data_IF_753356742691
#
_entry.id   IF_753356742691
#
_cell.length_a   1.000
_cell.length_b   1.000
_cell.length_c   1.000
_cell.angle_alpha   90.00
_cell.angle_beta   90.00
_cell.angle_gamma   90.00
#
_symmetry.space_group_name_H-M   'P 1'
#
loop_
_entity.id
_entity.type
_entity.pdbx_description
1 polymer ?
#
# COMPACT_ATOMS: atom_id res chain seq x y z
N UNK A 1 -26.69 -50.11 -43.99
CA UNK A 1 -26.36 -48.90 -44.08
C UNK A 1 -26.78 -47.38 -43.46
N UNK A 2 -26.88 -46.88 -42.66
CA UNK A 2 -26.67 -45.25 -42.53
C UNK A 2 -26.02 -45.49 -41.02
N UNK A 3 -24.97 -44.89 -41.25
CA UNK A 3 -24.46 -45.00 -39.28
C UNK A 3 -24.95 -43.07 -39.02
N UNK A 4 -25.56 -43.37 -37.93
CA UNK A 4 -25.55 -42.05 -36.99
C UNK A 4 -23.76 -41.48 -36.39
N UNK A 5 -23.86 -40.08 -36.83
CA UNK A 5 -22.81 -39.20 -35.99
C UNK A 5 -22.62 -39.93 -34.34
N UNK A 6 -21.45 -39.74 -33.29
CA UNK A 6 -21.22 -39.69 -32.25
C UNK A 6 -21.25 -38.09 -31.70
N UNK A 7 -22.38 -38.32 -30.53
CA UNK A 7 -22.29 -36.77 -29.73
C UNK A 7 -21.10 -36.37 -29.13
N UNK A 8 -20.74 -35.13 -29.25
CA UNK A 8 -19.62 -34.06 -29.06
C UNK A 8 -19.89 -33.55 -27.56
N UNK A 9 -19.28 -34.13 -26.71
CA UNK A 9 -20.23 -33.46 -25.08
C UNK A 9 -18.61 -32.01 -25.17
N UNK A 10 -19.08 -31.29 -25.21
CA UNK A 10 -18.58 -29.63 -24.81
C UNK A 10 -17.84 -29.94 -23.36
N UNK A 11 -16.98 -30.30 -23.41
CA UNK A 11 -16.07 -29.90 -21.98
C UNK A 11 -15.39 -28.52 -21.70
N UNK A 12 -16.82 -27.60 -20.97
CA UNK A 12 -16.27 -26.46 -20.41
C UNK A 12 -15.07 -26.24 -19.57
N UNK A 13 -13.89 -25.51 -20.19
CA UNK A 13 -12.56 -25.73 -19.51
C UNK A 13 -13.40 -24.29 -19.09
N UNK A 14 -13.01 -24.54 -17.64
CA UNK A 14 -12.94 -23.46 -16.63
C UNK A 14 -11.50 -22.68 -16.54
N UNK A 15 -11.94 -21.37 -17.41
CA UNK A 15 -10.63 -20.49 -16.70
C UNK A 15 -9.82 -20.39 -15.66
N UNK A 16 -9.14 -20.73 -15.86
CA UNK A 16 -7.74 -20.59 -14.57
C UNK A 16 -7.35 -19.04 -14.45
N UNK A 17 -7.22 -18.64 -13.60
CA UNK A 17 -6.87 -16.94 -13.21
C UNK A 17 -5.57 -16.40 -13.82
N UNK A 18 -6.07 -15.60 -14.74
CA UNK A 18 -4.95 -14.76 -15.71
C UNK A 18 -3.75 -14.58 -15.37
N UNK A 19 -2.35 -15.37 -16.19
CA UNK A 19 -1.46 -15.02 -15.95
C UNK A 19 -0.74 -13.75 -16.42
N UNK A 20 -0.10 -12.95 -14.99
CA UNK A 20 0.42 -11.73 -14.71
C UNK A 20 0.80 -10.88 -15.52
N UNK A 21 -0.24 -9.86 -15.23
CA UNK A 21 0.09 -8.33 -15.70
C UNK A 21 0.72 -7.75 -14.69
N UNK A 22 2.26 -7.39 -14.93
CA UNK A 22 3.44 -6.53 -14.35
C UNK A 22 2.57 -5.13 -13.97
N UNK A 23 2.28 -5.37 -13.03
CA UNK A 23 1.54 -3.86 -12.10
C UNK A 23 2.38 -2.51 -12.50
N UNK A 24 1.32 -1.58 -12.92
CA UNK A 24 2.35 -0.44 -13.66
C UNK A 24 2.18 0.56 -12.34
N UNK A 25 2.98 1.34 -11.88
CA UNK A 25 3.09 2.17 -10.40
C UNK A 25 3.42 3.71 -11.06
N UNK A 26 3.02 5.14 -10.40
CA UNK A 26 2.81 6.08 -10.49
C UNK A 26 4.62 6.72 -9.99
N UNK A 27 4.94 6.06 -9.02
CA UNK A 27 6.36 6.95 -8.59
C UNK A 27 7.23 5.19 -8.79
N UNK A 28 8.95 5.56 -8.30
CA UNK A 28 9.39 4.73 -8.72
C UNK A 28 9.70 3.77 -7.17
N UNK A 29 9.00 5.33 -6.06
CA UNK A 29 8.83 4.55 -4.52
C UNK A 29 7.39 3.53 -4.84
N UNK A 30 6.81 3.75 -5.01
CA UNK A 30 5.39 3.26 -5.32
C UNK A 30 5.90 1.94 -6.07
N UNK A 31 6.68 1.18 -6.88
CA UNK A 31 7.27 0.03 -7.40
C UNK A 31 8.20 -0.24 -6.45
N UNK A 32 8.67 -0.05 -5.79
CA UNK A 32 9.81 -0.05 -4.92
C UNK A 32 9.20 -0.95 -3.59
N UNK A 33 8.41 -0.75 -3.00
CA UNK A 33 7.33 -0.85 -1.73
C UNK A 33 6.61 -2.17 -2.19
N UNK A 34 6.19 -1.83 -3.25
CA UNK A 34 5.25 -2.97 -4.09
C UNK A 34 6.33 -4.67 -4.03
N UNK A 35 7.55 -4.21 -4.75
CA UNK A 35 8.62 -5.33 -4.59
C UNK A 35 8.99 -5.94 -3.58
N UNK A 36 9.26 -4.63 -2.12
CA UNK A 36 9.30 -5.10 -1.05
C UNK A 36 8.52 -5.91 -0.11
N UNK A 37 7.18 -5.66 -0.37
CA UNK A 37 6.10 -6.48 0.44
C UNK A 37 6.29 -7.85 -0.13
N UNK A 38 6.47 -7.65 -1.46
CA UNK A 38 6.61 -9.31 -2.12
C UNK A 38 7.36 -10.15 -1.55
N UNK A 39 9.03 -9.60 -0.89
CA UNK A 39 9.64 -9.89 0.00
C UNK A 39 9.45 -10.33 1.35
N UNK A 40 8.23 -10.21 1.66
CA UNK A 40 8.32 -9.75 3.48
C UNK A 40 8.01 -11.46 3.34
N UNK A 41 8.22 -12.40 3.08
CA UNK A 41 7.98 -14.12 3.62
C UNK A 41 9.16 -14.32 3.34
N UNK A 42 10.53 -13.54 2.62
CA UNK A 42 11.57 -14.70 2.66
C UNK A 42 12.36 -13.42 3.04
N UNK A 43 12.66 -13.33 4.35
CA UNK A 43 14.07 -12.56 5.19
C UNK A 43 14.59 -13.15 5.40
N UNK A 44 15.84 -12.22 5.22
CA UNK A 44 17.13 -13.21 5.25
C UNK A 44 17.54 -13.92 3.69
N UNK A 45 16.99 -13.30 2.50
CA UNK A 45 17.63 -14.19 1.30
C UNK A 45 18.35 -12.98 0.55
N UNK A 46 19.23 -13.30 0.00
CA UNK A 46 19.70 -12.40 -1.10
C UNK A 46 18.70 -12.46 -2.35
N UNK A 47 18.93 -11.09 -2.54
CA UNK A 47 17.78 -10.73 -3.55
C UNK A 47 18.37 -9.37 -4.27
N UNK A 48 18.13 -9.57 -5.68
CA UNK A 48 18.25 -8.13 -6.49
C UNK A 48 17.14 -8.21 -7.46
N UNK A 49 16.70 -7.15 -7.53
CA UNK A 49 15.55 -7.00 -8.28
C UNK A 49 15.45 -5.34 -9.16
N UNK A 50 14.62 -5.08 -10.16
CA UNK A 50 15.08 -3.49 -10.42
C UNK A 50 13.95 -2.86 -10.50
N UNK A 51 13.70 -1.56 -11.33
CA UNK A 51 12.76 -0.83 -11.37
C UNK A 51 13.43 0.13 -12.83
N UNK A 52 11.97 -0.71 -13.65
CA UNK A 52 12.01 -0.20 -14.99
C UNK A 52 10.83 1.10 -15.32
N UNK A 53 11.52 1.88 -16.18
CA UNK A 53 10.05 2.73 -16.07
C UNK A 53 9.94 2.78 -17.67
N UNK A 54 8.76 2.43 -18.12
CA UNK A 54 7.97 2.79 -19.75
C UNK A 54 8.40 4.21 -20.69
N UNK A 55 8.15 4.49 -21.66
CA UNK A 55 7.83 5.48 -22.64
C UNK A 55 6.71 6.53 -21.95
N UNK A 56 6.01 6.08 -21.09
CA UNK A 56 4.48 6.67 -21.21
C UNK A 56 4.74 7.27 -19.32
N UNK A 57 5.91 6.67 -18.69
CA UNK A 57 6.53 7.01 -17.64
C UNK A 57 5.84 6.55 -16.38
N UNK A 58 5.38 5.19 -16.98
CA UNK A 58 4.81 4.38 -15.74
C UNK A 58 6.07 3.38 -15.33
N UNK A 59 6.17 3.15 -13.77
CA UNK A 59 7.33 2.16 -13.48
C UNK A 59 6.80 0.87 -13.38
N UNK A 60 7.95 -0.04 -13.15
CA UNK A 60 7.50 -1.44 -13.33
C UNK A 60 8.86 -2.34 -12.84
N UNK A 61 8.46 -3.57 -11.64
CA UNK A 61 9.19 -4.46 -11.58
C UNK A 61 9.42 -5.28 -12.10
N UNK A 62 10.97 -5.70 -12.21
CA UNK A 62 11.33 -6.44 -12.92
C UNK A 62 12.53 -7.59 -12.12
N UNK A 63 12.71 -8.71 -12.36
CA UNK A 63 13.80 -9.21 -11.81
C UNK A 63 15.06 -9.63 -12.23
N UNK A 64 16.26 -9.54 -11.36
CA UNK A 64 17.42 -10.14 -12.30
C UNK A 64 17.54 -11.73 -12.47
N UNK A 65 18.32 -11.67 -13.63
CA UNK A 65 18.07 -13.01 -14.11
C UNK A 65 19.83 -13.45 -14.70
N UNK A 66 20.80 -14.41 -14.19
CA UNK A 66 21.89 -14.38 -14.39
C UNK A 66 22.30 -15.35 -15.02
N UNK A 67 22.76 -14.74 -16.43
CA UNK A 67 22.72 -15.73 -17.83
C UNK A 67 21.67 -16.62 -18.06
N UNK A 68 21.94 -17.22 -19.62
CA UNK A 68 20.60 -18.10 -20.30
C UNK A 68 20.50 -19.05 -19.64
N UNK A 69 21.98 -20.04 -18.74
CA UNK A 69 21.79 -21.27 -18.37
C UNK A 69 21.08 -22.00 -16.86
N UNK A 70 20.58 -20.47 -15.58
CA UNK A 70 20.00 -20.36 -14.82
C UNK A 70 18.71 -20.71 -15.24
N UNK A 71 17.87 -20.55 -16.50
CA UNK A 71 16.36 -20.31 -16.58
C UNK A 71 16.05 -21.76 -16.69
N UNK A 72 16.60 -22.82 -15.96
CA UNK A 72 16.03 -24.22 -15.72
C UNK A 72 15.77 -24.14 -14.28
N UNK A 73 16.04 -24.00 -13.08
CA UNK A 73 15.72 -24.11 -12.11
C UNK A 73 15.69 -23.21 -10.73
N UNK A 74 15.36 -22.08 -11.05
CA UNK A 74 15.01 -21.26 -10.41
C UNK A 74 13.54 -20.25 -10.39
N UNK A 75 12.67 -21.25 -9.07
CA UNK A 75 11.56 -20.79 -8.92
C UNK A 75 11.30 -18.96 -9.22
N UNK A 76 11.18 -18.21 -9.94
CA UNK A 76 11.12 -17.09 -10.12
C UNK A 76 10.34 -16.54 -9.90
N UNK A 77 10.16 -15.40 -8.75
CA UNK A 77 8.29 -15.28 -8.38
C UNK A 77 7.83 -15.26 -9.24
N UNK A 78 6.77 -15.75 -9.75
CA UNK A 78 5.71 -15.93 -10.78
C UNK A 78 5.09 -14.16 -10.86
N UNK A 79 4.91 -13.71 -9.96
CA UNK A 79 4.34 -12.43 -9.68
C UNK A 79 4.95 -10.73 -10.81
N UNK A 80 6.19 -11.04 -10.82
CA UNK A 80 7.28 -10.20 -12.13
C UNK A 80 7.70 -11.24 -13.28
N UNK A 81 6.83 -10.25 -14.12
CA UNK A 81 7.11 -11.09 -15.72
C UNK A 81 8.18 -10.15 -16.61
N UNK A 82 8.56 -8.97 -15.99
CA UNK A 82 9.84 -8.77 -16.46
C UNK A 82 11.19 -9.27 -15.62
N UNK A 83 12.49 -8.94 -16.57
CA UNK A 83 13.46 -9.60 -16.17
C UNK A 83 14.36 -8.60 -16.92
N UNK A 84 15.73 -8.52 -16.03
CA UNK A 84 17.09 -7.89 -16.83
C UNK A 84 18.33 -8.65 -16.45
N UNK A 85 18.83 -9.15 -17.78
CA UNK A 85 19.88 -9.89 -17.80
C UNK A 85 21.17 -9.00 -17.73
N UNK A 86 21.73 -10.01 -16.45
CA UNK A 86 23.35 -9.51 -16.33
C UNK A 86 23.96 -10.92 -16.76
N UNK A 87 24.75 -9.45 -17.16
CA UNK A 87 26.56 -10.63 -18.10
C UNK A 87 27.46 -10.63 -16.93
N UNK A 88 28.51 -11.70 -17.10
CA UNK A 88 29.05 -11.84 -16.13
C UNK A 88 30.13 -10.69 -15.89
N UNK A 89 30.39 -9.33 -16.81
CA UNK A 89 30.79 -7.92 -16.56
C UNK A 89 29.85 -7.02 -16.01
N UNK A 90 29.05 -7.64 -15.85
CA UNK A 90 27.92 -6.10 -15.10
C UNK A 90 27.21 -5.33 -15.65
N UNK A 91 26.74 -5.85 -16.86
CA UNK A 91 26.15 -5.30 -18.35
C UNK A 91 24.89 -5.75 -17.71
N UNK A 92 24.01 -4.87 -18.28
CA UNK A 92 22.49 -4.95 -18.00
C UNK A 92 21.34 -4.98 -19.53
N UNK A 93 20.77 -5.97 -19.66
CA UNK A 93 20.43 -5.74 -20.72
C UNK A 93 18.54 -5.77 -20.12
N UNK A 94 18.25 -4.66 -20.77
CA UNK A 94 17.05 -3.99 -20.27
C UNK A 94 15.98 -3.82 -21.54
N UNK A 95 14.63 -4.62 -21.38
CA UNK A 95 13.93 -4.47 -22.02
C UNK A 95 13.18 -3.66 -22.94
N UNK A 96 13.52 -4.04 -24.10
CA UNK A 96 12.66 -3.15 -25.43
C UNK A 96 11.52 -2.16 -24.77
N UNK A 97 11.78 -0.63 -24.94
CA UNK A 97 10.35 0.40 -24.46
C UNK A 97 10.74 0.96 -22.85
N UNK A 98 12.02 0.12 -22.47
CA UNK A 98 11.99 0.38 -20.72
C UNK A 98 13.28 1.02 -20.80
N UNK A 99 13.34 2.13 -19.62
CA UNK A 99 14.74 2.72 -19.25
C UNK A 99 14.92 2.38 -17.77
N UNK A 100 16.48 1.54 -17.38
CA UNK A 100 16.21 1.66 -15.75
C UNK A 100 16.70 2.78 -14.81
N UNK A 101 15.85 2.21 -14.26
CA UNK A 101 15.28 4.08 -13.05
C UNK A 101 16.37 3.61 -11.43
N UNK A 102 16.13 2.14 -11.11
CA UNK A 102 16.59 1.67 -9.88
C UNK A 102 16.82 0.18 -9.57
N UNK A 103 17.66 0.14 -8.92
CA UNK A 103 17.77 -0.98 -8.42
C UNK A 103 17.29 -1.39 -6.98
N UNK A 104 16.86 -2.59 -6.45
CA UNK A 104 16.19 -2.76 -5.02
C UNK A 104 17.22 -3.81 -5.04
N UNK A 105 17.94 -4.37 -3.23
CA UNK A 105 18.25 -5.09 -2.97
C UNK A 105 18.12 -5.95 -1.49
N UNK A 106 17.56 -6.84 -1.08
CA UNK A 106 18.05 -7.50 0.14
C UNK A 106 19.15 -7.95 0.49
N UNK A 107 19.25 -8.50 1.72
CA UNK A 107 20.54 -9.10 1.80
C UNK A 107 20.81 -9.96 3.47
N UNK A 108 21.49 -10.59 3.43
CA UNK A 108 21.45 -11.21 4.74
C UNK A 108 22.30 -10.15 5.68
N UNK A 109 22.22 -10.28 7.07
CA UNK A 109 22.68 -9.22 7.71
C UNK A 109 24.24 -9.92 8.17
N UNK A 110 25.29 -9.29 8.30
CA UNK A 110 26.65 -9.96 8.03
C UNK A 110 26.55 -9.97 9.92
N UNK A 111 28.13 -10.74 10.10
CA UNK A 111 28.16 -11.00 11.36
C UNK A 111 28.86 -9.86 11.92
N UNK A 112 28.46 -9.58 13.52
CA UNK A 112 29.01 -8.44 14.08
C UNK A 112 30.33 -8.50 14.05
N UNK A 113 30.94 -7.32 14.33
CA UNK A 113 32.44 -6.87 13.86
C UNK A 113 33.38 -7.10 15.76
N UNK A 114 34.29 -7.70 16.02
CA UNK A 114 34.58 -7.86 17.23
C UNK A 114 35.04 -6.73 18.40
N UNK A 115 35.15 -5.62 17.74
CA UNK A 115 35.05 -4.02 17.96
C UNK A 115 33.71 -3.41 18.29
N UNK A 116 32.95 -3.87 17.50
CA UNK A 116 32.07 -3.06 17.28
C UNK A 116 30.40 -2.84 17.73
N UNK A 117 29.81 -1.98 18.44
CA UNK A 117 28.98 -2.05 19.49
C UNK A 117 27.40 -2.17 18.78
N UNK A 118 26.79 -2.96 19.30
CA UNK A 118 25.55 -3.72 19.03
C UNK A 118 24.91 -2.83 17.98
N UNK A 119 24.85 -1.37 18.59
CA UNK A 119 24.00 -0.19 17.64
C UNK A 119 24.91 0.16 16.36
N UNK A 120 25.75 0.38 15.90
CA UNK A 120 26.33 0.79 15.06
C UNK A 120 26.32 -0.85 14.14
N UNK A 121 26.33 -2.03 14.80
CA UNK A 121 26.08 -3.57 13.98
C UNK A 121 24.58 -3.44 13.40
N UNK A 122 23.40 -2.94 14.25
CA UNK A 122 22.67 -2.86 13.57
C UNK A 122 22.57 -1.82 12.60
N UNK A 123 22.85 -0.72 13.41
CA UNK A 123 22.75 0.30 11.44
C UNK A 123 23.31 -0.42 10.56
N UNK A 124 24.78 -0.35 10.46
CA UNK A 124 25.25 -1.28 9.01
C UNK A 124 24.34 -2.38 8.25
N UNK A 125 23.84 -3.21 9.24
CA UNK A 125 22.99 -3.87 8.43
C UNK A 125 21.38 -3.37 8.05
N UNK A 126 20.99 -2.41 8.81
CA UNK A 126 20.12 -2.00 8.08
C UNK A 126 20.16 -0.84 7.36
N UNK A 127 21.57 -0.06 6.60
CA UNK A 127 21.80 0.99 6.01
C UNK A 127 22.58 0.23 4.31
N UNK A 128 22.79 1.05 3.33
CA UNK A 128 23.10 0.62 1.82
C UNK A 128 24.91 0.18 2.06
N UNK A 129 24.87 -1.00 1.78
CA UNK A 129 26.09 -1.17 1.46
C UNK A 129 27.71 -0.46 0.83
N UNK A 130 28.86 -0.32 0.97
CA UNK A 130 29.69 0.39 0.31
C UNK A 130 29.35 0.51 -1.16
N UNK A 131 29.25 -1.16 -1.56
CA UNK A 131 29.42 -1.32 -3.15
C UNK A 131 28.11 -0.96 -3.63
N UNK A 132 26.87 -0.61 -3.25
CA UNK A 132 25.52 0.16 -3.00
C UNK A 132 25.53 1.12 -3.44
N UNK A 133 26.27 1.99 -2.88
CA UNK A 133 26.51 3.36 -3.11
C UNK A 133 27.10 3.91 -4.10
N UNK A 134 28.35 2.93 -4.25
CA UNK A 134 29.48 2.97 -5.28
C UNK A 134 28.62 2.71 -6.75
N UNK A 135 27.71 2.31 -6.91
CA UNK A 135 26.79 1.53 -8.03
C UNK A 135 26.12 3.08 -8.29
N UNK A 136 25.82 3.59 -7.36
CA UNK A 136 24.82 4.74 -7.74
C UNK A 136 25.38 6.24 -7.80
N UNK A 137 27.02 6.27 -7.22
CA UNK A 137 27.74 7.41 -7.12
C UNK A 137 28.29 7.47 -8.55
N UNK A 138 28.53 6.39 -9.07
CA UNK A 138 29.99 6.00 -10.29
C UNK A 138 29.52 6.60 -11.12
N UNK A 139 30.54 7.53 -12.22
CA UNK A 139 30.18 8.24 -13.05
C UNK A 139 29.73 7.38 -14.59
N UNK A 140 30.23 5.53 -14.24
CA UNK A 140 29.35 4.87 -15.10
C UNK A 140 28.07 3.89 -14.73
N UNK A 141 27.57 5.10 -13.56
CA UNK A 141 26.61 4.16 -13.62
C UNK A 141 25.09 4.01 -14.36
N UNK A 142 24.60 2.84 -13.82
CA UNK A 142 23.37 2.30 -15.03
C UNK A 142 21.94 2.78 -14.83
N UNK A 143 22.22 3.71 -13.54
CA UNK A 143 20.56 3.82 -12.62
C UNK A 143 21.83 4.89 -11.56
N UNK A 144 20.19 5.59 -11.24
CA UNK A 144 20.16 6.80 -10.46
C UNK A 144 20.04 6.42 -8.87
N UNK A 145 19.58 5.67 -8.73
CA UNK A 145 18.92 4.97 -7.19
C UNK A 145 19.28 3.73 -6.89
N UNK A 146 19.24 3.51 -5.64
CA UNK A 146 19.60 2.15 -5.18
C UNK A 146 18.79 1.91 -3.78
N UNK A 147 17.77 0.72 -3.64
CA UNK A 147 16.71 0.56 -2.34
C UNK A 147 17.48 -0.95 -2.11
N UNK A 148 17.11 -0.34 -0.64
CA UNK A 148 17.72 -1.50 0.07
C UNK A 148 16.39 -2.22 1.32
N UNK A 149 16.20 -3.07 0.45
CA UNK A 149 14.90 -3.93 1.68
C UNK A 149 15.52 -4.59 2.69
N UNK A 150 15.40 -4.12 3.84
CA UNK A 150 15.86 -4.18 5.33
C UNK A 150 15.39 -5.68 6.04
N UNK A 151 16.13 -6.01 6.91
CA UNK A 151 15.57 -6.91 7.29
C UNK A 151 14.80 -6.95 8.79
N UNK A 152 14.51 -6.13 8.92
CA UNK A 152 13.80 -5.27 9.81
C UNK A 152 12.19 -4.53 9.32
N UNK A 153 12.15 -4.91 7.89
CA UNK A 153 11.01 -4.70 7.11
C UNK A 153 10.90 -3.04 6.77
N UNK A 154 12.17 -2.61 6.67
CA UNK A 154 12.43 -1.13 6.38
C UNK A 154 12.71 -0.95 5.13
N UNK A 155 12.43 0.17 3.87
CA UNK A 155 12.56 -0.05 2.69
C UNK A 155 13.57 1.51 2.62
N UNK A 156 14.92 1.63 2.28
CA UNK A 156 15.65 2.46 2.48
C UNK A 156 16.13 2.96 0.56
N UNK A 157 16.15 3.90 0.66
CA UNK A 157 16.73 4.72 -0.86
C UNK A 157 17.80 5.43 -0.61
N UNK A 158 18.35 5.61 -1.82
CA UNK A 158 19.80 6.64 -1.97
C UNK A 158 19.65 6.95 -3.58
N UNK A 159 19.29 8.28 -3.34
CA UNK A 159 19.01 8.73 -5.11
C UNK A 159 20.54 9.46 -5.27
N UNK A 160 21.10 9.53 -6.26
CA UNK A 160 22.45 10.20 -6.53
C UNK A 160 21.81 11.79 -6.39
N UNK A 161 22.77 12.73 -6.40
CA UNK A 161 22.36 13.98 -6.46
C UNK A 161 23.39 14.62 -7.83
N UNK A 162 24.57 13.83 -8.07
CA UNK A 162 25.39 14.26 -8.77
C UNK A 162 26.62 15.54 -8.21
N UNK A 163 26.26 15.56 -7.15
CA UNK A 163 27.05 16.78 -5.73
C UNK A 163 28.73 16.59 -6.53
N UNK A 164 29.35 17.80 -5.86
CA UNK A 164 30.83 17.59 -6.40
C UNK A 164 31.57 16.91 -5.46
N UNK A 165 30.60 16.26 -4.14
CA UNK A 165 30.88 15.78 -2.40
C UNK A 165 30.77 14.06 -3.06
N UNK A 166 30.01 14.42 -4.02
CA UNK A 166 29.43 12.80 -4.39
C UNK A 166 29.98 12.03 -5.32
N UNK A 167 30.78 12.82 -6.23
CA UNK A 167 31.96 12.91 -7.43
C UNK A 167 33.18 12.63 -6.73
N UNK A 168 33.85 13.73 -5.45
CA UNK A 168 35.04 13.27 -4.86
C UNK A 168 34.87 11.82 -4.06
N UNK A 169 33.54 11.22 -3.19
CA UNK A 169 33.54 10.18 -2.42
C UNK A 169 33.61 9.31 -3.00
N UNK A 170 32.49 8.65 -4.68
CA UNK A 170 32.95 8.17 -5.05
C UNK A 170 33.95 7.25 -5.54
N UNK A 171 35.57 7.58 -5.98
CA UNK A 171 36.64 6.94 -6.39
C UNK A 171 37.19 6.07 -4.88
N UNK A 172 36.97 6.20 -3.91
CA UNK A 172 37.18 6.13 -2.43
C UNK A 172 36.27 4.94 -2.28
N UNK A 173 35.13 4.67 -2.56
CA UNK A 173 33.80 3.34 -2.32
C UNK A 173 34.22 2.26 -3.48
N UNK A 174 34.82 2.77 -4.35
CA UNK A 174 35.22 1.94 -6.43
C UNK A 174 35.79 0.67 -5.19
N UNK A 175 35.91 -0.62 -6.18
CA UNK A 175 36.65 -1.66 -5.50
C UNK A 175 38.10 -1.62 -6.24
N UNK A 176 39.15 -2.60 -5.67
CA UNK A 176 40.20 -2.29 -6.24
C UNK A 176 40.53 -2.75 -7.39
N UNK A 177 41.05 -2.56 -8.65
CA UNK A 177 41.32 -3.28 -10.08
C UNK A 177 41.71 -5.30 -9.59
N UNK A 178 41.86 -5.49 -8.54
CA UNK A 178 42.03 -6.95 -8.53
C UNK A 178 40.33 -7.23 -7.88
N UNK A 179 39.42 -6.86 -7.97
CA UNK A 179 38.19 -7.02 -7.51
C UNK A 179 38.09 -7.17 -5.73
N UNK A 180 38.94 -7.18 -5.21
CA UNK A 180 38.93 -6.46 -3.56
C UNK A 180 38.69 -5.60 -3.58
N UNK A 181 37.90 -5.42 -1.84
CA UNK A 181 37.24 -3.99 -1.08
C UNK A 181 38.30 -2.88 -1.43
N UNK A 182 38.33 -2.45 -1.45
CA UNK A 182 39.34 -0.99 -0.61
C UNK A 182 39.29 -0.86 1.00
N UNK A 183 40.28 -0.11 1.44
CA UNK A 183 40.64 -0.56 2.97
C UNK A 183 39.68 0.21 3.57
N UNK A 184 38.63 1.40 3.31
CA UNK A 184 37.60 1.83 4.04
C UNK A 184 36.64 0.56 3.77
N UNK A 185 36.02 -0.06 2.47
CA UNK A 185 35.42 -0.80 2.98
C UNK A 185 35.17 -1.90 3.72
N UNK A 186 36.94 -2.76 3.28
CA UNK A 186 36.99 -3.88 4.65
C UNK A 186 37.32 -3.28 5.67
N UNK A 187 37.49 -2.17 6.39
CA UNK A 187 37.37 -1.81 7.48
C UNK A 187 35.83 -1.54 8.04
N UNK A 188 34.93 -0.88 7.63
CA UNK A 188 33.97 -0.51 7.63
C UNK A 188 33.04 -2.51 7.62
N UNK A 189 33.35 -3.19 7.04
CA UNK A 189 32.71 -4.31 6.72
C UNK A 189 33.24 -5.34 8.28
N UNK A 190 34.60 -5.17 8.86
CA UNK A 190 34.89 -5.75 10.08
C UNK A 190 33.82 -4.76 11.23
N UNK A 191 33.25 -3.90 11.28
CA UNK A 191 32.74 -3.16 12.33
C UNK A 191 34.32 -2.08 12.91
N UNK A 192 35.38 -2.21 11.93
CA UNK A 192 36.22 -0.85 12.62
C UNK A 192 36.27 0.46 12.28
N UNK A 193 35.11 0.69 11.82
CA UNK A 193 34.83 2.09 11.00
C UNK A 193 33.19 2.20 11.55
N UNK A 194 33.00 3.18 12.43
CA UNK A 194 31.19 3.15 13.04
C UNK A 194 30.71 3.36 11.71
N UNK A 195 29.46 2.75 11.42
CA UNK A 195 28.54 2.31 10.34
C UNK A 195 27.73 3.89 10.20
N UNK A 196 27.95 4.78 11.20
CA UNK A 196 27.31 6.47 11.29
C UNK A 196 27.88 7.15 10.43
N UNK A 197 29.72 6.88 10.18
CA UNK A 197 30.07 7.59 9.02
C UNK A 197 29.61 7.09 7.82
N UNK A 198 29.45 6.42 7.35
CA UNK A 198 29.22 5.68 5.91
C UNK A 198 27.71 6.75 5.92
N UNK A 199 26.96 6.87 6.98
CA UNK A 199 25.12 7.06 6.96
C UNK A 199 25.62 8.49 6.79
N UNK A 200 26.64 9.47 7.44
CA UNK A 200 26.70 11.14 7.11
C UNK A 200 27.17 10.84 5.96
N UNK A 201 28.33 10.08 5.40
CA UNK A 201 28.80 10.60 4.17
C UNK A 201 27.85 10.22 3.06
N UNK A 202 27.02 9.68 2.86
CA UNK A 202 26.00 9.04 2.23
C UNK A 202 24.70 10.38 2.20
N UNK A 203 24.12 10.62 3.58
CA UNK A 203 23.55 12.04 3.58
C UNK A 203 24.19 13.00 3.39
N UNK A 204 25.53 13.77 2.93
CA UNK A 204 25.94 14.72 2.53
C UNK A 204 26.55 14.76 1.12
N UNK A 205 26.50 13.08 0.72
CA UNK A 205 26.78 13.01 -1.11
C UNK A 205 25.48 13.27 -1.97
N UNK A 206 24.39 12.51 -1.36
CA UNK A 206 22.83 12.26 -1.91
C UNK A 206 21.76 12.56 -1.21
N UNK A 207 21.20 12.06 -1.58
CA UNK A 207 19.11 12.02 -1.34
C UNK A 207 19.42 10.80 -0.80
N UNK A 208 19.83 10.11 0.95
CA UNK A 208 18.55 9.08 1.49
C UNK A 208 17.62 9.20 1.96
N UNK A 209 16.63 8.27 1.81
CA UNK A 209 15.13 8.79 2.41
C UNK A 209 14.83 7.40 2.27
N UNK A 210 13.87 7.31 3.71
CA UNK A 210 13.11 6.15 3.70
C UNK A 210 12.12 5.93 3.18
N UNK A 211 11.68 5.21 2.89
CA UNK A 211 10.53 4.70 2.00
C UNK A 211 9.50 4.12 2.26
N UNK A 212 9.68 2.99 3.33
CA UNK A 212 8.78 2.30 4.34
C UNK A 212 9.02 2.13 5.56
N UNK A 213 8.79 2.59 6.68
CA UNK A 213 8.99 2.15 8.08
C UNK A 213 9.46 1.03 8.69
N UNK A 214 10.97 1.00 8.81
CA UNK A 214 11.42 0.03 9.69
C UNK A 214 11.50 0.10 11.26
N UNK A 215 12.44 -0.94 11.75
CA UNK A 215 12.35 -0.55 13.54
C UNK A 215 13.72 0.80 13.80
N UNK A 216 14.30 0.86 12.51
CA UNK A 216 15.49 1.72 12.59
C UNK A 216 14.94 2.84 12.14
N UNK A 217 14.55 3.49 10.79
CA UNK A 217 14.16 4.24 10.08
C UNK A 217 12.73 4.22 10.29
N UNK A 218 12.53 5.11 11.10
CA UNK A 218 11.02 4.59 11.80
C UNK A 218 9.75 5.65 10.63
N UNK A 219 10.21 6.56 9.88
CA UNK A 219 9.70 7.75 9.10
C UNK A 219 9.99 7.62 8.05
N UNK A 220 8.97 7.82 7.25
CA UNK A 220 8.89 8.02 5.57
C UNK A 220 9.51 9.43 5.77
N UNK A 221 10.35 9.28 4.96
CA UNK A 221 10.90 11.22 4.83
C UNK A 221 12.58 10.99 4.37
N UNK A 222 13.02 12.22 4.12
CA UNK A 222 14.10 12.34 3.64
C UNK A 222 15.39 12.29 5.28
N UNK A 223 15.79 11.82 5.09
CA UNK A 223 17.16 11.61 6.35
C UNK A 223 18.28 12.69 6.21
N UNK A 224 18.45 12.90 7.24
CA UNK A 224 19.41 14.64 7.81
C UNK A 224 20.62 13.99 8.30
N UNK A 225 21.13 15.18 8.98
CA UNK A 225 22.75 15.20 9.60
C UNK A 225 22.03 14.62 11.02
N UNK A 226 20.98 14.79 11.11
CA UNK A 226 20.15 15.15 12.52
C UNK A 226 19.44 13.51 12.84
N UNK A 227 19.60 12.90 11.56
CA UNK A 227 18.82 11.87 11.59
C UNK A 227 18.75 10.64 12.96
N UNK A 228 19.64 11.02 14.06
CA UNK A 228 19.76 10.24 15.44
C UNK A 228 18.42 10.50 16.10
N UNK A 229 17.75 11.76 15.82
CA UNK A 229 17.48 13.10 16.92
C UNK A 229 16.06 13.01 16.37
N UNK A 230 15.84 12.62 14.65
CA UNK A 230 14.53 12.96 13.77
C UNK A 230 13.88 11.31 13.72
N UNK A 231 14.28 10.57 14.33
CA UNK A 231 13.65 9.11 14.90
C UNK A 231 13.23 8.99 15.91
N UNK A 232 13.72 9.84 16.87
CA UNK A 232 13.28 9.85 18.17
C UNK A 232 11.91 10.82 17.93
N UNK A 233 11.38 11.61 17.19
CA UNK A 233 10.56 12.65 17.20
C UNK A 233 9.55 12.46 16.88
N UNK A 234 7.71 12.21 17.97
CA UNK A 234 6.62 11.97 17.87
C UNK A 234 6.42 13.01 16.86
N UNK A 235 5.48 12.14 16.39
CA UNK A 235 4.14 12.87 15.13
C UNK A 235 5.20 13.75 13.93
N UNK A 236 5.90 13.51 13.56
CA UNK A 236 6.52 14.18 12.66
C UNK A 236 5.84 14.89 11.78
N UNK A 237 6.26 16.09 11.06
CA UNK A 237 5.33 16.36 9.90
C UNK A 237 5.55 15.53 8.96
N UNK A 238 4.90 15.29 7.75
CA UNK A 238 4.07 14.66 6.35
C UNK A 238 5.31 15.36 5.45
N UNK A 239 6.40 14.88 4.74
CA UNK A 239 7.09 15.93 3.92
C UNK A 239 7.00 15.65 2.66
N UNK A 240 6.43 13.86 2.74
CA UNK A 240 6.58 13.22 1.21
C UNK A 240 5.29 12.73 0.94
N UNK A 241 4.78 12.47 -0.17
CA UNK A 241 3.65 11.54 -1.09
C UNK A 241 3.73 10.43 -0.60
N UNK A 242 2.46 9.91 0.13
CA UNK A 242 2.47 8.60 0.66
C UNK A 242 2.51 7.27 -0.37
N UNK A 243 3.37 6.09 -0.42
CA UNK A 243 3.41 5.31 -1.04
C UNK A 243 2.05 4.85 -1.53
N UNK A 244 1.70 4.38 -2.71
CA UNK A 244 0.28 3.95 -3.79
C UNK A 244 0.67 2.46 -4.32
N UNK A 245 -0.46 2.22 -4.04
CA UNK A 245 -0.53 0.81 -4.70
C UNK A 245 -0.47 1.29 -6.64
N UNK A 246 -0.56 -0.39 -6.90
CA UNK A 246 -0.55 -0.17 -8.41
C UNK A 246 -1.54 0.68 -9.16
N UNK A 247 -1.60 1.12 -10.31
CA UNK A 247 -2.57 1.62 -10.77
C UNK A 247 -3.59 0.46 -11.69
N UNK A 248 -4.53 0.84 -11.04
CA UNK A 248 -6.10 0.08 -10.65
C UNK A 248 -6.95 0.30 -11.92
N UNK A 249 -7.29 -0.07 -12.86
CA UNK A 249 -8.27 0.36 -14.27
C UNK A 249 -9.61 0.58 -13.85
N UNK A 250 -10.04 0.14 -12.62
CA UNK A 250 -11.49 0.03 -12.39
C UNK A 250 -11.85 -0.23 -11.01
N UNK A 251 -13.17 -0.14 -10.70
CA UNK A 251 -13.65 -0.38 -8.97
C UNK A 251 -13.53 -1.91 -8.82
N UNK A 252 -13.65 -2.38 -10.00
CA UNK A 252 -13.86 -3.91 -9.59
C UNK A 252 -12.48 -4.19 -8.50
N UNK A 253 -11.08 -3.59 -9.61
CA UNK A 253 -9.72 -3.73 -9.24
C UNK A 253 -9.45 -3.04 -8.02
N UNK A 254 -9.76 -2.04 -7.64
CA UNK A 254 -9.89 -1.53 -6.53
C UNK A 254 -10.66 -2.11 -5.28
N UNK A 255 -11.65 -2.72 -5.28
CA UNK A 255 -12.15 -3.66 -4.42
C UNK A 255 -11.14 -4.64 -4.30
N UNK A 256 -10.99 -5.56 -4.98
CA UNK A 256 -9.88 -7.00 -5.26
C UNK A 256 -8.87 -6.52 -3.97
N UNK A 257 -7.51 -5.41 -4.74
CA UNK A 257 -6.86 -4.73 -4.26
C UNK A 257 -6.80 -4.68 -2.48
N UNK A 258 -8.06 -4.15 -2.49
CA UNK A 258 -8.64 -3.15 -0.88
C UNK A 258 -8.90 -5.10 -0.08
N UNK A 259 -9.13 -5.87 -0.56
CA UNK A 259 -9.87 -6.81 -0.09
C UNK A 259 -8.09 -8.02 0.36
N UNK A 260 -7.51 -8.09 -0.68
CA UNK A 260 -6.17 -8.89 -0.43
C UNK A 260 -5.21 -8.18 0.25
N UNK A 261 -4.93 -6.72 0.54
CA UNK A 261 -4.39 -6.07 0.91
C UNK A 261 -4.65 -5.82 2.76
N UNK A 262 -6.45 -5.66 3.26
CA UNK A 262 -6.48 -5.60 4.51
C UNK A 262 -6.58 -6.58 5.13
N UNK A 263 -7.25 -7.74 4.64
CA UNK A 263 -6.93 -9.18 5.08
C UNK A 263 -5.58 -8.77 5.86
N UNK A 264 -4.57 -8.72 5.27
CA UNK A 264 -2.92 -9.30 6.12
C UNK A 264 -3.21 -8.40 7.11
N UNK A 265 -3.61 -7.29 7.30
CA UNK A 265 -3.50 -6.04 8.77
C UNK A 265 -4.09 -6.81 9.75
N UNK A 266 -3.16 -6.03 10.84
CA UNK A 266 -3.66 -6.30 12.35
C UNK A 266 -5.39 -5.67 12.64
N UNK A 267 -6.37 -6.64 13.13
CA UNK A 267 -7.42 -6.79 13.90
C UNK A 267 -7.64 -5.93 14.66
N UNK A 268 -6.23 -5.35 15.29
CA UNK A 268 -6.17 -4.71 17.35
C UNK A 268 -6.25 -2.85 16.41
N UNK A 269 -5.93 -2.69 15.61
CA UNK A 269 -6.52 -0.90 15.42
C UNK A 269 -7.13 -0.98 13.95
N UNK A 270 -8.20 0.41 13.74
CA UNK A 270 -8.56 0.47 13.07
C UNK A 270 -7.41 1.39 11.56
N UNK A 271 -7.47 0.80 10.37
CA UNK A 271 -6.61 1.10 9.41
C UNK A 271 -7.36 1.85 8.27
N UNK A 272 -6.37 3.24 7.95
CA UNK A 272 -7.58 4.35 6.79
C UNK A 272 -6.71 4.69 6.12
N UNK A 273 -7.30 4.88 4.86
CA UNK A 273 -6.60 5.56 3.76
C UNK A 273 -7.37 6.18 2.63
N UNK A 274 -6.83 6.57 1.37
CA UNK A 274 -7.54 7.14 0.67
C UNK A 274 -6.88 6.39 -1.09
N UNK A 275 -8.41 6.39 -1.60
CA UNK A 275 -8.69 6.34 -2.94
C UNK A 275 -8.82 7.61 -3.97
N UNK A 276 -8.04 7.21 -4.71
CA UNK A 276 -7.53 8.47 -5.56
C UNK A 276 -8.03 8.20 -7.25
N UNK A 277 -8.77 8.69 -7.47
CA UNK A 277 -8.92 8.20 -9.19
C UNK A 277 -8.49 9.58 -10.40
N UNK A 278 -7.98 9.23 -11.12
CA UNK A 278 -7.11 10.27 -12.23
C UNK A 278 -8.57 11.15 -12.90
N UNK A 279 -8.25 12.56 -13.35
CA UNK A 279 -8.84 13.14 -13.84
C UNK A 279 -9.58 13.15 -14.79
N UNK A 280 -9.24 12.48 -15.75
CA UNK A 280 -9.41 12.13 -17.36
C UNK A 280 -9.23 10.93 -17.55
N UNK A 281 -9.17 9.97 -17.09
CA UNK A 281 -8.55 8.84 -17.00
C UNK A 281 -9.12 8.04 -16.03
N UNK A 282 -9.82 6.90 -16.70
CA UNK A 282 -10.92 5.36 -15.74
C UNK A 282 -9.53 5.19 -14.28
N UNK A 283 -8.71 5.24 -14.05
CA UNK A 283 -7.53 4.87 -12.93
C UNK A 283 -7.47 5.02 -12.08
N UNK A 284 -7.25 4.61 -11.29
CA UNK A 284 -7.08 4.65 -9.73
C UNK A 284 -6.04 4.00 -8.91
N UNK A 285 -5.36 4.80 -7.85
CA UNK A 285 -4.48 4.30 -6.96
C UNK A 285 -5.56 4.62 -5.50
N UNK A 286 -4.62 3.79 -4.85
CA UNK A 286 -4.88 3.23 -3.52
C UNK A 286 -3.79 3.38 -2.35
N UNK A 287 -3.54 4.44 -1.62
CA UNK A 287 -2.62 4.81 -0.74
C UNK A 287 -2.42 3.93 0.04
N UNK A 288 -0.89 3.51 0.78
CA UNK A 288 -0.77 2.52 1.68
C UNK A 288 -1.58 2.94 3.21
N UNK A 289 -1.94 2.00 3.49
CA UNK A 289 -3.18 2.54 5.05
C UNK A 289 -2.19 2.89 5.96
N UNK A 290 -2.66 3.81 6.56
CA UNK A 290 -2.35 4.32 8.67
C UNK A 290 -3.02 3.85 9.31
N UNK A 291 -2.17 3.38 10.13
CA UNK A 291 -3.23 2.91 11.63
C UNK A 291 -3.69 3.87 12.72
N UNK A 292 -5.01 4.05 12.19
CA UNK A 292 -5.72 5.72 12.75
C UNK A 292 -7.40 5.40 12.91
N UNK A 293 -7.91 5.56 14.03
CA UNK A 293 -9.50 5.86 13.83
C UNK A 293 -9.58 6.80 13.08
N UNK A 294 -10.50 5.96 12.39
CA UNK A 294 -11.40 6.89 11.22
C UNK A 294 -11.92 8.21 11.47
N UNK A 295 -12.71 7.83 12.63
CA UNK A 295 -13.55 9.13 13.20
C UNK A 295 -12.70 10.13 13.82
N UNK A 296 -11.67 10.01 13.41
CA UNK A 296 -10.09 11.12 14.21
C UNK A 296 -9.34 11.35 13.10
N UNK A 297 -9.66 10.46 11.85
CA UNK A 297 -8.53 10.81 10.80
C UNK A 297 -8.82 12.06 9.73
N UNK A 298 -7.61 12.65 10.19
CA UNK A 298 -7.28 13.47 9.10
C UNK A 298 -6.33 12.95 8.01
N UNK A 299 -6.36 13.95 6.86
CA UNK A 299 -5.89 13.67 5.37
C UNK A 299 -4.48 14.22 5.53
N UNK A 300 -4.02 15.27 5.86
CA UNK A 300 -2.80 15.83 6.69
C UNK A 300 -1.62 14.32 7.20
N UNK A 301 -2.21 13.54 8.11
CA UNK A 301 -1.96 12.17 8.25
C UNK A 301 -1.57 11.15 7.12
N UNK A 302 -1.94 11.39 5.97
CA UNK A 302 -1.20 10.89 4.59
C UNK A 302 -0.46 11.69 3.76
N UNK A 303 -1.34 12.67 3.56
CA UNK A 303 -0.64 13.58 2.54
C UNK A 303 -0.12 14.98 3.18
N UNK A 304 1.35 15.31 2.57
CA UNK A 304 2.30 16.38 3.12
C UNK A 304 1.08 18.05 2.83
N UNK A 305 1.23 18.60 3.61
CA UNK A 305 0.74 19.91 3.80
C UNK A 305 1.17 21.03 2.54
N UNK A 306 0.55 21.56 1.91
CA UNK A 306 0.53 22.13 0.29
C UNK A 306 0.95 23.85 1.01
N UNK A 307 1.02 24.25 -0.17
CA UNK A 307 0.55 26.14 0.02
C UNK A 307 -1.03 26.08 0.57
N UNK A 308 -1.27 27.30 1.57
CA UNK A 308 -2.37 27.57 2.67
C UNK A 308 -2.87 26.00 3.22
N UNK A 309 -2.09 25.35 3.38
CA UNK A 309 -2.92 24.07 4.44
C UNK A 309 -3.36 23.01 3.69
N UNK A 310 -3.70 23.16 2.42
CA UNK A 310 -4.14 22.63 1.31
C UNK A 310 -3.44 20.64 1.18
N UNK A 311 -4.15 19.67 1.02
CA UNK A 311 -3.39 18.33 0.46
C UNK A 311 -2.99 18.49 -0.42
N UNK A 312 -1.58 18.01 -0.72
CA UNK A 312 -0.72 17.94 -1.97
C UNK A 312 -1.17 16.65 -2.02
N UNK A 313 -1.55 16.18 -3.72
CA UNK A 313 -2.16 14.88 -4.31
C UNK A 313 -1.52 14.58 -5.49
N UNK A 314 -1.15 13.71 -5.29
CA UNK A 314 -0.73 13.24 -7.07
C UNK A 314 -1.21 13.90 -8.09
N UNK A 315 -0.32 15.03 -8.94
CA UNK A 315 -1.04 14.88 -10.21
C UNK A 315 -2.03 14.77 -10.97
N UNK A 316 -2.48 14.94 -11.32
CA UNK A 316 -3.94 15.05 -12.23
C UNK A 316 -4.65 13.82 -11.15
N UNK A 317 -4.46 13.44 -10.12
CA UNK A 317 -5.42 12.81 -9.40
C UNK A 317 -6.32 13.93 -8.74
N UNK A 318 -7.24 13.04 -8.28
CA UNK A 318 -8.37 13.39 -6.77
C UNK A 318 -9.16 12.75 -6.03
N UNK A 319 -9.38 12.81 -5.02
CA UNK A 319 -10.02 11.98 -4.37
C UNK A 319 -11.15 11.51 -4.27
N UNK A 320 -11.30 10.02 -4.37
CA UNK A 320 -12.73 9.48 -4.98
C UNK A 320 -13.34 8.73 -3.83
N UNK A 321 -12.31 8.44 -2.72
CA UNK A 321 -13.41 8.45 -1.67
C UNK A 321 -12.33 7.62 -0.57
N UNK A 322 -12.77 7.53 0.91
CA UNK A 322 -12.18 6.81 1.68
C UNK A 322 -12.36 5.08 2.16
N UNK A 323 -11.70 4.66 2.42
CA UNK A 323 -11.63 2.89 2.69
C UNK A 323 -10.88 3.62 4.30
N UNK A 324 -11.56 2.28 5.30
CA UNK A 324 -11.28 1.98 6.23
C UNK A 324 -11.95 0.43 6.43
N UNK A 325 -11.18 -0.04 7.83
CA UNK A 325 -11.22 -1.14 8.43
C UNK A 325 -12.09 -0.43 9.76
N UNK A 326 -12.55 -1.91 10.18
CA UNK A 326 -13.14 -1.60 11.10
C UNK A 326 -12.36 -1.91 12.91
N UNK A 327 -12.58 -1.05 13.93
CA UNK A 327 -12.06 -1.47 15.51
C UNK A 327 -12.38 -3.20 15.84
N UNK A 328 -11.27 -3.42 16.42
CA UNK A 328 -11.31 -5.12 17.22
C UNK A 328 -12.90 -4.59 17.83
N UNK A 329 -14.33 -5.43 17.90
CA UNK A 329 -15.25 -5.21 18.99
C UNK A 329 -15.04 -6.36 20.28
N UNK A 330 -15.27 -5.79 21.23
CA UNK A 330 -14.93 -6.62 22.24
C UNK A 330 -16.06 -7.72 23.06
N UNK A 331 -15.80 -8.65 23.04
CA UNK A 331 -17.24 -9.59 23.20
C UNK A 331 -17.91 -9.41 24.06
N UNK A 332 -17.97 -8.78 24.98
CA UNK A 332 -19.00 -7.63 25.79
C UNK A 332 -19.76 -6.79 24.96
N UNK A 333 -19.16 -6.71 23.78
CA UNK A 333 -19.87 -5.71 23.01
C UNK A 333 -20.57 -6.02 21.73
N UNK A 334 -21.39 -7.06 21.74
CA UNK A 334 -22.19 -7.94 20.82
C UNK A 334 -23.43 -7.96 21.01
N UNK A 335 -23.91 -7.58 20.16
CA UNK A 335 -25.94 -8.17 20.07
C UNK A 335 -26.13 -9.39 20.50
N UNK A 336 -27.16 -9.57 20.95
CA UNK A 336 -27.74 -10.59 20.99
C UNK A 336 -28.25 -11.81 19.90
N UNK A 337 -28.43 -10.69 18.68
CA UNK A 337 -29.09 -11.41 17.21
C UNK A 337 -28.00 -10.61 16.25
N UNK A 338 -28.07 -11.09 15.32
CA UNK A 338 -27.26 -10.88 13.71
C UNK A 338 -25.97 -10.53 14.29
N UNK A 339 -24.76 -11.15 14.61
CA UNK A 339 -23.54 -10.75 15.54
C UNK A 339 -22.63 -10.77 14.15
N UNK A 340 -22.85 -12.24 13.24
CA UNK A 340 -21.79 -11.61 12.05
C UNK A 340 -22.30 -10.33 11.15
N UNK A 341 -23.35 -9.97 11.40
CA UNK A 341 -23.96 -8.66 10.20
C UNK A 341 -23.01 -7.42 10.94
N UNK A 342 -23.50 -7.73 12.86
CA UNK A 342 -22.94 -6.59 13.02
C UNK A 342 -21.02 -6.11 12.92
N UNK A 343 -20.55 -7.26 13.34
CA UNK A 343 -18.98 -7.47 12.79
C UNK A 343 -18.78 -7.41 11.58
N UNK A 344 -19.49 -7.06 10.52
CA UNK A 344 -19.11 -6.99 9.40
C UNK A 344 -19.85 -5.60 8.79
N UNK A 345 -20.56 -4.94 9.46
CA UNK A 345 -21.27 -3.11 8.86
C UNK A 345 -20.54 -2.55 9.26
N UNK A 346 -20.13 -0.82 8.96
CA UNK A 346 -20.22 0.17 9.50
C UNK A 346 -20.62 0.27 11.20
N UNK A 347 -19.74 1.09 12.19
CA UNK A 347 -20.16 1.68 12.98
C UNK A 347 -21.05 2.89 13.05
N UNK A 348 -21.67 3.49 13.80
CA UNK A 348 -22.25 4.34 14.07
C UNK A 348 -21.87 5.54 13.92
N UNK A 349 -20.58 5.56 14.83
CA UNK A 349 -19.65 6.92 14.92
C UNK A 349 -18.59 6.70 13.34
N UNK A 350 -18.48 5.51 12.86
CA UNK A 350 -17.80 5.94 11.47
C UNK A 350 -18.39 6.31 10.37
N UNK A 351 -20.19 5.56 10.23
CA UNK A 351 -21.14 6.34 9.70
C UNK A 351 -21.12 8.06 9.78
N UNK A 352 -21.26 8.50 10.97
CA UNK A 352 -21.38 9.39 11.29
C UNK A 352 -20.36 10.78 10.54
N UNK A 353 -19.51 10.29 11.24
CA UNK A 353 -18.20 11.23 10.28
C UNK A 353 -17.62 10.74 8.88
N UNK A 354 -17.92 9.72 8.28
CA UNK A 354 -17.94 9.19 6.95
C UNK A 354 -18.84 9.95 6.12
N UNK A 355 -20.29 10.25 6.82
CA UNK A 355 -21.57 10.61 5.96
C UNK A 355 -21.22 12.38 5.63
N UNK A 356 -20.20 13.19 7.04
CA UNK A 356 -20.78 14.50 7.16
C UNK A 356 -19.22 14.63 6.04
N UNK A 357 -18.65 14.18 5.31
CA UNK A 357 -17.86 13.90 4.10
C UNK A 357 -18.82 14.31 3.14
N UNK A 358 -19.45 13.78 3.11
CA UNK A 358 -20.28 14.07 1.58
C UNK A 358 -20.93 15.50 1.72
N UNK A 359 -21.46 16.34 3.01
CA UNK A 359 -21.46 17.76 2.91
C UNK A 359 -20.59 18.67 1.46
N UNK A 360 -19.77 18.40 2.42
CA UNK A 360 -18.62 19.53 1.60
C UNK A 360 -18.15 18.77 0.01
N UNK A 361 -18.24 17.75 -0.11
CA UNK A 361 -17.91 16.36 -1.37
C UNK A 361 -19.14 15.42 -1.57
N UNK A 362 -20.29 15.72 -2.33
CA UNK A 362 -21.04 15.05 -2.73
C UNK A 362 -20.59 13.81 -3.64
N UNK A 363 -19.70 13.85 -4.20
CA UNK A 363 -19.52 12.72 -5.29
C UNK A 363 -18.08 11.73 -4.44
N UNK A 364 -18.03 11.61 -3.47
CA UNK A 364 -16.52 11.26 -2.66
C UNK A 364 -17.49 9.95 -2.05
N UNK A 365 -16.85 9.28 -1.82
CA UNK A 365 -17.59 7.29 -1.58
C UNK A 365 -16.42 7.16 -0.22
N UNK A 366 -17.53 6.39 0.84
CA UNK A 366 -16.77 5.79 1.86
C UNK A 366 -16.89 4.16 1.60
N UNK A 367 -15.69 3.65 1.44
CA UNK A 367 -15.58 2.51 1.70
C UNK A 367 -14.99 2.10 2.81
N UNK A 368 -15.75 0.92 3.33
CA UNK A 368 -15.62 -0.52 4.66
C UNK A 368 -14.66 -2.21 4.05
N UNK A 369 -14.12 -2.09 4.65
CA UNK A 369 -12.84 -3.64 4.23
C UNK A 369 -13.52 -4.26 5.90
N UNK A 370 -14.36 -5.29 5.71
CA UNK A 370 -14.77 -6.00 7.00
C UNK A 370 -13.58 -6.99 6.82
N UNK A 371 -14.09 -7.37 8.07
CA UNK A 371 -13.09 -9.29 8.72
C UNK A 371 -13.32 -10.40 8.28
N UNK A 372 -14.84 -10.42 7.35
CA UNK A 372 -15.11 -11.18 6.49
C UNK A 372 -14.14 -11.09 5.25
N UNK A 373 -13.68 -9.77 5.04
CA UNK A 373 -13.09 -9.84 3.41
C UNK A 373 -13.61 -9.16 3.00
N UNK A 374 -15.19 -8.88 2.87
CA UNK A 374 -16.31 -8.04 2.01
C UNK A 374 -15.75 -6.32 1.92
N UNK A 375 -15.75 -6.19 0.85
CA UNK A 375 -15.23 -4.64 0.20
C UNK A 375 -16.70 -3.69 0.39
N UNK A 376 -17.40 -3.44 0.81
CA UNK A 376 -18.48 -2.70 1.16
C UNK A 376 -18.50 -0.94 0.23
N UNK A 377 -19.17 -0.41 -0.06
CA UNK A 377 -19.34 0.77 -0.44
C UNK A 377 -20.57 1.89 -0.14
N UNK A 378 -20.27 2.89 0.26
CA UNK A 378 -21.71 3.98 -0.09
C UNK A 378 -21.39 5.03 -0.85
N UNK A 379 -22.06 5.20 -1.53
CA UNK A 379 -22.15 6.59 -3.02
C UNK A 379 -22.93 7.26 -2.74
N UNK A 380 -23.18 8.24 -3.71
CA UNK A 380 -24.53 8.81 -3.93
C UNK A 380 -25.44 8.95 -3.26
N UNK A 381 -25.36 9.79 -2.37
CA UNK A 381 -26.26 9.92 -1.21
C UNK A 381 -27.65 10.60 -1.74
N UNK A 382 -28.72 10.15 -1.46
CA UNK A 382 -30.50 11.10 -1.30
C UNK A 382 -29.88 12.46 -0.10
N UNK A 383 -30.01 13.55 -0.43
CA UNK A 383 -30.06 14.83 0.41
C UNK A 383 -30.41 14.74 1.52
N UNK A 384 -32.39 14.54 1.43
CA UNK A 384 -33.02 14.71 2.53
C UNK A 384 -32.92 13.42 3.05
N UNK A 385 -32.37 12.33 2.98
CA UNK A 385 -32.51 10.93 3.91
C UNK A 385 -31.19 10.82 4.49
N UNK A 386 -30.32 11.37 3.45
CA UNK A 386 -28.51 11.58 4.64
C UNK A 386 -28.66 12.27 6.09
N UNK A 387 -29.36 13.71 5.07
CA UNK A 387 -29.66 14.76 6.25
C UNK A 387 -30.67 13.94 7.49
N UNK A 388 -31.33 13.67 7.47
CA UNK A 388 -32.31 12.46 8.53
C UNK A 388 -31.28 11.95 9.45
N UNK A 389 -30.65 10.90 8.05
CA UNK A 389 -29.73 9.91 8.92
C UNK A 389 -28.82 10.32 9.83
N UNK A 390 -27.75 11.56 8.88
CA UNK A 390 -27.04 12.35 10.10
C UNK A 390 -27.58 13.06 11.28
N UNK A 391 -28.32 13.34 11.64
CA UNK A 391 -29.63 14.02 12.29
C UNK A 391 -29.32 12.96 13.46
N UNK A 392 -30.03 12.17 13.11
CA UNK A 392 -30.18 11.04 13.96
C UNK A 392 -28.91 9.93 14.58
N UNK A 393 -27.26 10.16 13.72
CA UNK A 393 -26.12 9.80 14.18
C UNK A 393 -25.29 10.93 15.27
N UNK A 394 -25.48 12.22 15.28
CA UNK A 394 -24.96 13.25 15.69
C UNK A 394 -25.89 13.19 17.50
N UNK A 395 -24.81 13.44 18.48
CA UNK A 395 -25.11 13.67 19.86
C UNK A 395 -25.31 14.11 20.11
N UNK A 396 -24.72 15.48 19.49
CA UNK A 396 -25.52 16.94 19.65
C UNK A 396 -26.96 17.47 19.02
N UNK A 397 -27.42 16.64 18.48
CA UNK A 397 -28.45 16.75 17.73
C UNK A 397 -30.00 16.16 18.29
N UNK A 398 -31.14 17.19 18.51
CA UNK A 398 -32.24 16.68 19.42
C UNK A 398 -32.77 15.27 18.42
N UNK A 399 -32.32 15.06 17.38
CA UNK A 399 -33.22 13.94 16.95
C UNK A 399 -32.06 12.36 16.90
N UNK A 400 -31.18 12.69 17.96
CA UNK A 400 -30.38 11.59 18.48
C UNK A 400 -30.53 10.56 18.41
N UNK A 401 -30.38 9.34 18.00
CA UNK A 401 -30.59 7.71 18.52
C UNK A 401 -29.27 7.12 18.54
N UNK A 402 -28.94 6.48 19.79
CA UNK A 402 -27.73 5.87 20.20
C UNK A 402 -27.97 4.52 19.29
N UNK A 403 -27.75 4.53 17.89
CA UNK A 403 -28.14 2.93 17.29
C UNK A 403 -26.76 2.03 17.61
N UNK A 404 -25.95 2.10 18.45
CA UNK A 404 -25.28 1.22 18.81
C UNK A 404 -25.96 0.61 20.27
N UNK A 405 -26.53 1.20 21.14
CA UNK A 405 -26.89 1.18 22.21
C UNK A 405 -28.40 0.47 22.13
N UNK A 406 -29.17 0.56 20.57
CA UNK A 406 -29.81 0.16 21.21
C UNK A 406 -30.35 -1.36 19.83
N UNK A 407 -28.74 -1.80 19.21
CA UNK A 407 -28.28 -2.60 18.73
C UNK A 407 -27.90 -3.39 19.75
N UNK A 408 -27.32 -2.96 20.42
CA UNK A 408 -26.59 -3.83 21.85
C UNK A 408 -27.77 -4.23 22.75
N UNK A 409 -28.55 -3.37 23.28
CA UNK A 409 -30.10 -4.23 23.84
C UNK A 409 -31.10 -4.53 23.24
N UNK A 410 -30.98 -4.87 21.66
CA UNK A 410 -32.02 -5.78 20.89
C UNK A 410 -32.95 -4.97 20.64
N UNK A 411 -33.70 -3.86 21.10
CA UNK A 411 -34.64 -2.84 20.74
C UNK A 411 -34.17 -2.37 18.88
N UNK A 412 -33.37 -2.82 18.07
CA UNK A 412 -33.53 -2.18 17.05
C UNK A 412 -32.10 -3.68 16.22
N UNK A 413 -32.88 -4.10 15.12
CA UNK A 413 -31.71 -4.93 14.08
C UNK A 413 -31.00 -4.23 13.72
N UNK A 414 -29.59 -4.98 13.55
CA UNK A 414 -28.36 -4.46 12.97
C UNK A 414 -28.93 -4.57 10.87
N UNK A 415 -29.61 -5.32 10.89
CA UNK A 415 -30.82 -4.88 9.33
C UNK A 415 -31.55 -3.69 9.51
N UNK A 416 -32.18 -3.33 10.66
CA UNK A 416 -32.96 -2.41 10.29
C UNK A 416 -32.09 -0.53 10.15
N UNK A 417 -30.58 -1.08 10.75
CA UNK A 417 -29.76 -0.02 10.31
C UNK A 417 -29.25 0.27 9.03
N UNK A 418 -29.11 -1.59 8.61
CA UNK A 418 -28.45 -1.55 7.07
C UNK A 418 -29.60 -0.75 6.28
N UNK A 419 -30.47 -0.97 6.38
CA UNK A 419 -31.95 -0.88 5.54
C UNK A 419 -31.85 1.05 5.75
N UNK A 420 -31.77 1.53 6.86
CA UNK A 420 -31.64 3.10 6.50
C UNK A 420 -30.58 3.02 5.85
N UNK A 421 -29.53 2.78 5.96
CA UNK A 421 -28.19 3.78 4.96
C UNK A 421 -27.84 3.34 3.71
N UNK A 422 -29.06 1.86 3.18
CA UNK A 422 -29.54 1.79 2.05
C UNK A 422 -30.94 2.91 1.29
N UNK A 423 -31.29 3.27 2.15
CA UNK A 423 -32.20 4.00 1.82
C UNK A 423 -31.95 5.46 1.59
N UNK A 424 -30.14 5.78 2.26
CA UNK A 424 -30.20 7.27 2.39
C UNK A 424 -29.33 7.39 1.49
N UNK A 425 -28.75 6.48 -0.08
CA UNK A 425 -28.21 6.54 -0.85
C UNK A 425 -27.53 5.15 -1.61
N UNK A 426 -26.59 4.82 -2.64
CA UNK A 426 -26.37 3.87 -2.75
C UNK A 426 -25.42 3.16 -1.93
N UNK A 427 -25.95 2.07 -1.32
CA UNK A 427 -25.01 0.74 -0.62
C UNK A 427 -24.60 -0.27 -1.71
N UNK A 428 -23.59 -0.81 -1.57
CA UNK A 428 -22.65 -1.97 -2.46
C UNK A 428 -21.87 -2.76 -1.93
N UNK A 429 -21.70 -3.98 -2.61
CA UNK A 429 -20.85 -4.70 -1.55
C UNK A 429 -20.13 -5.20 -3.34
N UNK A 430 -18.80 -4.44 -3.51
CA UNK A 430 -18.40 -4.14 -4.58
C UNK A 430 -17.18 -5.96 -4.41
N UNK A 431 -16.85 -6.34 -3.47
CA UNK A 431 -15.64 -7.63 -3.38
C UNK A 431 -16.84 -8.34 -2.32
N UNK A 432 -17.44 -9.96 -2.60
CA UNK A 432 -17.91 -10.30 -1.75
C UNK A 432 -17.62 -11.28 -0.42
N UNK A 433 -17.70 -11.03 0.53
CA UNK A 433 -17.13 -12.56 1.74
C UNK A 433 -18.23 -13.11 2.57
N UNK A 434 -18.31 -13.69 3.61
CA UNK A 434 -18.93 -14.73 4.06
C UNK A 434 -20.23 -14.52 4.55
N UNK A 435 -20.18 -13.16 4.91
CA UNK A 435 -21.80 -12.31 5.38
C UNK A 435 -22.35 -11.34 4.29
N UNK A 436 -21.31 -10.82 3.44
CA UNK A 436 -21.89 -10.13 2.44
C UNK A 436 -22.00 -10.66 0.93
N UNK A 437 -22.91 -10.74 0.19
CA UNK A 437 -22.82 -11.35 -1.39
C UNK A 437 -23.01 -9.72 -2.08
N UNK A 438 -21.74 -9.97 -2.89
CA UNK A 438 -21.60 -8.86 -4.16
C UNK A 438 -23.15 -8.36 -5.15
N UNK A 439 -23.11 -7.36 -4.99
CA UNK A 439 -24.58 -6.35 -5.43
C UNK A 439 -25.10 -5.45 -5.20
N UNK A 440 -26.10 -4.88 -5.34
CA UNK A 440 -26.41 -3.31 -4.32
C UNK A 440 -27.01 -3.53 -3.41
N UNK A 441 -27.03 -3.03 -1.85
CA UNK A 441 -27.88 -3.54 -0.81
C UNK A 441 -29.17 -2.78 -1.24
N UNK A 442 -30.43 -3.50 -1.29
CA UNK A 442 -31.89 -3.10 -1.48
C UNK A 442 -32.32 -2.69 -0.01
N UNK A 443 -33.06 -1.68 0.05
CA UNK A 443 -33.98 -1.35 1.36
C UNK A 443 -34.85 -1.88 0.76
N UNK A 444 -36.11 -2.31 2.05
CA UNK A 444 -36.89 -3.58 1.85
C UNK A 444 -37.98 -2.22 1.19
N UNK A 445 -38.57 -2.73 -0.36
CA UNK A 445 -39.76 -1.37 -0.54
C UNK A 445 -40.93 -1.99 0.13
N UNK A 446 -41.54 -0.92 1.04
CA UNK A 446 -42.82 -0.71 1.39
C UNK A 446 -44.12 -1.70 0.55
N UNK A 447 -44.15 -2.60 0.90
CA UNK A 447 -45.20 -3.50 0.43
C UNK A 447 -46.51 -1.98 0.41
N UNK A 448 -46.62 -1.85 -0.39
CA UNK A 448 -48.21 -1.23 -0.34
C UNK A 448 -49.47 -2.24 -0.53
N UNK A 449 -49.81 -2.45 0.77
CA UNK A 449 -50.49 -3.48 0.46
C UNK A 449 -52.66 -2.80 0.56
N UNK A 450 -52.51 -2.69 -1.20
CA UNK A 450 -53.84 -2.17 -1.63
C UNK A 450 -54.70 -2.59 -0.74
N UNK A 451 -55.39 -2.32 -0.23
CA UNK A 451 -56.50 -3.06 0.87
C UNK A 451 -57.84 -3.56 -0.12
N UNK A 452 -57.86 -4.39 -0.54
CA UNK A 452 -58.68 -5.15 -0.92
C UNK A 452 -60.47 -4.60 -0.30
N UNK A 453 -60.92 -3.85 -1.05
CA UNK A 453 -62.24 -3.65 -0.38
C UNK A 453 -62.98 -4.80 -0.11
N UNK A 454 -63.81 -4.93 0.90
CA UNK A 454 -65.03 -4.96 1.26
C UNK A 454 -66.00 -5.12 0.62
N UNK A 455 -66.81 -5.48 -0.56
CA UNK A 455 -67.89 -5.79 -1.22
C UNK A 455 -68.64 -6.57 -0.37
N UNK A 456 -69.75 -6.02 0.35
CA UNK A 456 -71.34 -6.51 0.94
C UNK A 456 -72.14 -7.06 -0.16
#
# INVERSE_FOLDING_TARGET
MNTLPPETIVSSSAAAPAAGSNPAFLTCDDAAAFMHESLKGRRNTEFTGFILKNTEGRFYCALEVKSADELADTELPRDFPLTVAVNLVGEMEVPSGYSLEASLVSRVDKAKGFDESAVEWNQRNLFHSVADLHAVMSSRRQYSRCYLSASDGGLIAYTSSLSDFEKELSPRLQLKPDGRPQNFESLYERGAIPSSVLILLAVAAGEVTTVVAGSLWRRRGRLKASWRNDILQHNPPIELMPVCGPVLKDVSAVAHYLHEHMLKLSHLQQHVGIILKHKTQDVFVVTAPVASDYASFDRHTIFPKGPQANVLLPSQFRIHGFYHTMNAIADDRLPAQEVQLYKNFFSANDLRIGLSRFIDAPHHRIFLCTPSGAVLRFSKPEPEKLQNLMAQLDPQNADYQDFEQKILSGEMRVQAFVDRLAAAGTLSVLYPGDVWAKGRVQAPTAIVIIGGESAQ
#
